data_IF_581284053539
#
_entry.id   IF_581284053539
#
_cell.length_a   1.000
_cell.length_b   1.000
_cell.length_c   1.000
_cell.angle_alpha   90.00
_cell.angle_beta   90.00
_cell.angle_gamma   90.00
#
_symmetry.space_group_name_H-M   'P 1'
#
loop_
_entity.id
_entity.type
_entity.pdbx_description
1 polymer ?
#
# COMPACT_ATOMS: atom_id res chain seq x y z
N UNK A 1 -24.24 -23.75 1.01
CA UNK A 1 -22.70 -23.63 0.35
C UNK A 1 -22.99 -24.92 -1.29
N UNK A 2 -22.32 -24.13 -2.30
CA UNK A 2 -22.79 -24.50 -3.63
C UNK A 2 -21.36 -25.59 -4.35
N UNK A 3 -21.85 -27.02 -3.93
CA UNK A 3 -20.25 -27.65 -4.42
C UNK A 3 -20.22 -27.50 -6.26
N UNK A 4 -19.24 -27.09 -6.53
CA UNK A 4 -19.35 -27.44 -8.14
C UNK A 4 -18.16 -27.97 -8.05
N UNK A 5 -18.60 -29.68 -8.99
CA UNK A 5 -17.17 -30.13 -9.30
C UNK A 5 -17.58 -30.41 -10.82
N UNK A 6 -15.98 -30.01 -10.70
CA UNK A 6 -15.54 -30.28 -12.39
C UNK A 6 -15.93 -31.60 -12.98
N UNK A 7 -16.63 -31.62 -14.20
CA UNK A 7 -16.33 -33.19 -14.44
C UNK A 7 -15.21 -33.23 -15.54
N UNK A 8 -14.38 -33.15 -15.14
CA UNK A 8 -13.19 -33.70 -15.74
C UNK A 8 -12.81 -35.24 -16.10
N UNK A 9 -13.50 -35.56 -17.46
CA UNK A 9 -12.86 -36.95 -18.06
C UNK A 9 -11.70 -37.71 -17.81
N UNK A 10 -11.75 -38.84 -17.30
CA UNK A 10 -10.55 -40.11 -16.57
C UNK A 10 -9.63 -39.38 -15.47
N UNK A 11 -10.51 -38.27 -14.69
CA UNK A 11 -10.11 -37.66 -13.55
C UNK A 11 -9.79 -39.13 -12.47
N UNK A 12 -8.55 -39.08 -12.01
CA UNK A 12 -8.32 -40.46 -10.93
C UNK A 12 -8.65 -39.99 -9.39
N UNK A 13 -8.59 -39.01 -9.30
CA UNK A 13 -8.78 -38.05 -8.06
C UNK A 13 -9.59 -36.68 -7.90
N UNK A 14 -10.05 -36.33 -7.21
CA UNK A 14 -10.70 -34.96 -6.74
C UNK A 14 -10.15 -34.09 -5.63
N UNK A 15 -10.14 -33.22 -5.33
CA UNK A 15 -9.70 -31.72 -4.84
C UNK A 15 -11.02 -31.22 -4.35
N UNK A 16 -11.24 -31.08 -2.68
CA UNK A 16 -12.05 -29.99 -2.40
C UNK A 16 -11.34 -28.56 -2.29
N UNK A 17 -11.37 -27.41 -3.11
CA UNK A 17 -11.14 -26.46 -2.85
C UNK A 17 -12.25 -25.64 -2.00
N UNK A 18 -11.64 -24.69 -0.70
CA UNK A 18 -12.86 -23.99 -0.03
C UNK A 18 -12.09 -22.95 0.06
N UNK A 19 -12.63 -21.93 -0.12
CA UNK A 19 -12.38 -20.48 0.24
C UNK A 19 -13.17 -20.08 1.16
N UNK A 20 -12.17 -19.06 1.94
CA UNK A 20 -13.45 -17.79 3.06
C UNK A 20 -12.51 -16.90 3.09
N UNK A 21 -13.26 -15.35 3.03
CA UNK A 21 -12.74 -14.27 3.63
C UNK A 21 -12.41 -14.30 5.26
N UNK A 22 -11.28 -13.63 5.96
CA UNK A 22 -11.76 -13.11 7.43
C UNK A 22 -11.54 -12.25 6.94
N UNK A 23 -11.38 -11.39 8.80
CA UNK A 23 -10.59 -9.90 9.25
C UNK A 23 -8.82 -10.45 9.07
N UNK A 24 -8.10 -9.57 8.43
CA UNK A 24 -6.99 -9.96 8.39
C UNK A 24 -6.44 -9.84 10.15
N UNK A 25 -7.15 -8.80 10.79
CA UNK A 25 -6.40 -8.28 11.80
C UNK A 25 -5.14 -7.69 11.79
N UNK A 26 -4.52 -7.60 10.97
CA UNK A 26 -3.25 -6.93 11.09
C UNK A 26 -3.37 -5.14 11.35
N UNK A 27 -2.25 -5.08 11.86
CA UNK A 27 -1.85 -3.68 12.91
C UNK A 27 -1.36 -2.75 11.98
N UNK A 28 -1.88 -1.62 11.75
CA UNK A 28 -1.39 -0.63 11.37
C UNK A 28 -0.58 0.29 12.16
N UNK A 29 -0.61 0.17 13.44
CA UNK A 29 0.47 0.55 14.64
C UNK A 29 0.00 -0.33 15.76
N UNK A 30 0.82 -0.83 16.35
CA UNK A 30 0.93 -1.80 17.22
C UNK A 30 0.48 -0.81 18.99
N UNK A 31 0.00 -1.38 20.37
CA UNK A 31 -0.01 -0.79 21.28
C UNK A 31 1.44 -0.94 21.65
N UNK A 32 2.00 0.28 22.11
CA UNK A 32 2.95 0.88 23.21
C UNK A 32 3.32 -0.06 24.17
N UNK A 33 2.14 -0.53 24.58
CA UNK A 33 1.90 -1.36 26.44
C UNK A 33 1.17 -1.77 25.89
N UNK A 34 1.08 -3.06 26.88
CA UNK A 34 0.20 -4.77 27.40
C UNK A 34 -1.20 -4.24 28.07
N UNK A 35 -1.01 -2.48 28.54
CA UNK A 35 -1.83 -2.07 29.71
C UNK A 35 -2.66 -0.69 29.29
N UNK A 36 -2.95 -1.35 27.86
CA UNK A 36 -3.63 -0.04 27.42
C UNK A 36 -5.14 0.70 27.89
N UNK A 37 -5.02 1.60 28.33
CA UNK A 37 -6.24 2.13 28.81
C UNK A 37 -7.46 2.88 27.66
N UNK A 38 -7.04 2.67 27.24
CA UNK A 38 -7.61 3.78 25.91
C UNK A 38 -7.96 3.31 24.42
N UNK A 39 -8.33 3.52 23.23
CA UNK A 39 -7.54 3.07 22.19
C UNK A 39 -6.83 3.74 21.20
N UNK A 40 -6.39 4.67 21.51
CA UNK A 40 -4.94 5.09 20.99
C UNK A 40 -3.44 4.26 21.59
N UNK A 41 -3.89 4.26 23.29
CA UNK A 41 -2.74 3.06 23.44
C UNK A 41 -2.95 1.86 23.34
N UNK A 42 -4.03 1.16 23.02
CA UNK A 42 -4.04 -0.25 22.36
C UNK A 42 -3.66 -0.40 21.06
N UNK A 43 -2.88 0.71 19.57
CA UNK A 43 -3.19 0.80 18.27
C UNK A 43 -4.10 0.72 17.52
N UNK A 44 -3.73 0.57 16.47
CA UNK A 44 -4.81 0.58 15.45
C UNK A 44 -4.43 -0.32 14.38
N UNK A 45 -5.76 -1.09 14.04
CA UNK A 45 -6.12 -1.95 12.63
C UNK A 45 -6.04 -1.25 11.47
N UNK A 46 -4.93 -1.95 10.28
CA UNK A 46 -5.15 -1.51 9.15
C UNK A 46 -6.92 -1.49 8.86
N UNK A 47 -7.47 -0.60 7.87
CA UNK A 47 -8.42 -0.34 6.69
C UNK A 47 -8.37 -1.07 5.94
N UNK A 48 -9.29 -1.09 4.84
CA UNK A 48 -9.62 -2.09 3.90
C UNK A 48 -9.29 -1.07 3.07
N UNK A 49 -8.07 -0.92 2.60
CA UNK A 49 -7.70 0.02 1.46
C UNK A 49 -8.61 -0.08 -0.04
N UNK A 50 -9.06 -1.34 -0.42
CA UNK A 50 -9.74 -1.13 -1.59
C UNK A 50 -11.00 -0.86 -1.04
N UNK A 51 -11.44 -0.13 -0.35
CA UNK A 51 -12.94 0.40 -0.61
C UNK A 51 -12.70 2.06 0.47
N UNK A 52 -14.21 2.36 -0.43
CA UNK A 52 -14.16 4.31 0.40
C UNK A 52 -14.06 3.91 1.90
N UNK A 53 -14.98 2.80 2.26
CA UNK A 53 -14.95 2.72 3.61
C UNK A 53 -13.78 2.62 4.56
N UNK A 54 -13.12 2.32 3.84
CA UNK A 54 -11.82 2.57 4.86
C UNK A 54 -10.83 3.86 4.55
N UNK A 55 -11.20 4.55 3.71
CA UNK A 55 -10.77 5.68 3.67
C UNK A 55 -12.14 6.45 4.91
N UNK A 56 -12.91 6.48 4.81
CA UNK A 56 -14.05 7.22 5.73
C UNK A 56 -13.12 6.99 7.47
N UNK A 57 -13.27 5.74 7.46
CA UNK A 57 -12.44 4.99 8.64
C UNK A 57 -11.56 5.96 9.22
N UNK A 58 -10.41 6.02 8.41
CA UNK A 58 -9.28 6.71 8.82
C UNK A 58 -9.19 8.00 8.70
N UNK A 59 -10.04 8.57 7.99
CA UNK A 59 -10.22 10.66 8.05
C UNK A 59 -11.53 10.87 8.98
N UNK A 60 -12.28 9.71 9.63
CA UNK A 60 -13.35 10.10 10.49
C UNK A 60 -12.44 9.86 12.28
N UNK A 61 -11.51 8.70 12.13
CA UNK A 61 -10.56 8.56 13.31
C UNK A 61 -9.75 9.78 13.13
N UNK A 62 -9.10 10.37 12.26
CA UNK A 62 -8.48 11.71 12.02
C UNK A 62 -8.79 12.79 13.04
N UNK A 63 -10.36 13.05 12.60
CA UNK A 63 -11.37 13.59 12.51
C UNK A 63 -11.66 14.45 14.35
N UNK A 64 -11.95 12.74 14.68
CA UNK A 64 -12.52 12.63 16.22
C UNK A 64 -11.51 12.39 17.46
N UNK A 65 -9.80 12.32 17.16
CA UNK A 65 -9.11 11.66 17.87
C UNK A 65 -7.80 12.07 18.05
N UNK A 66 -7.64 12.79 16.60
CA UNK A 66 -6.07 13.51 16.38
C UNK A 66 -6.36 14.68 16.21
N UNK A 67 -7.70 15.41 15.44
CA UNK A 67 -7.82 16.75 15.53
C UNK A 67 -8.36 17.49 16.60
N UNK A 68 -8.10 17.20 17.54
CA UNK A 68 -8.27 17.74 19.15
C UNK A 68 -7.76 19.09 19.43
N UNK A 69 -7.85 20.44 20.51
CA UNK A 69 -7.05 20.91 20.80
C UNK A 69 -6.49 21.95 19.83
N UNK A 70 -6.79 22.29 18.63
CA UNK A 70 -6.36 22.91 17.60
C UNK A 70 -5.33 22.55 16.62
N UNK A 71 -5.47 21.09 16.48
CA UNK A 71 -4.41 20.54 15.48
C UNK A 71 -4.79 21.02 14.19
N UNK A 72 -5.94 20.82 13.63
CA UNK A 72 -6.92 21.33 12.63
C UNK A 72 -6.20 22.40 11.63
N UNK A 73 -6.33 23.66 12.85
CA UNK A 73 -5.59 24.69 12.31
C UNK A 73 -4.54 25.00 12.22
N UNK A 74 -3.80 24.44 13.17
CA UNK A 74 -2.26 24.42 13.09
C UNK A 74 -1.74 23.51 12.06
N UNK A 75 -2.49 22.40 11.75
CA UNK A 75 -2.06 21.73 10.23
C UNK A 75 -2.57 22.46 8.93
N UNK A 76 -3.61 23.74 9.40
CA UNK A 76 -4.01 24.66 7.75
C UNK A 76 -2.65 25.47 7.69
N UNK A 77 -2.00 25.96 9.00
CA UNK A 77 -1.25 27.43 9.02
C UNK A 77 -0.15 27.19 8.74
N UNK A 78 0.62 25.68 9.18
CA UNK A 78 1.58 25.22 8.91
C UNK A 78 1.78 24.10 8.08
N UNK A 79 0.93 23.19 7.95
CA UNK A 79 1.11 21.86 7.08
C UNK A 79 1.38 22.21 5.65
N UNK A 80 1.98 20.55 4.80
CA UNK A 80 2.58 20.86 3.96
C UNK A 80 1.37 20.00 2.93
N UNK A 81 1.17 18.83 3.45
CA UNK A 81 0.79 17.63 3.25
C UNK A 81 0.27 16.73 3.72
N UNK A 82 -1.01 16.02 3.25
CA UNK A 82 -1.04 14.18 4.49
C UNK A 82 -0.51 13.67 3.63
N UNK A 83 0.42 12.70 4.31
CA UNK A 83 1.13 11.19 3.83
C UNK A 83 0.63 10.27 4.13
N UNK A 84 0.41 9.15 3.36
CA UNK A 84 0.44 7.55 3.35
C UNK A 84 1.79 6.85 2.85
N UNK A 85 2.13 5.77 3.73
CA UNK A 85 3.13 5.36 3.61
C UNK A 85 3.08 4.13 2.19
N UNK A 86 3.83 3.47 2.30
CA UNK A 86 3.97 2.05 1.74
C UNK A 86 2.66 1.25 2.43
N UNK A 87 1.92 0.47 1.74
CA UNK A 87 1.33 -0.55 2.29
C UNK A 87 1.80 -2.19 2.76
N UNK A 88 2.10 -2.52 4.03
CA UNK A 88 2.84 -3.58 4.44
C UNK A 88 1.39 -4.67 5.10
N UNK A 89 0.43 -4.77 4.84
CA UNK A 89 -0.94 -5.17 5.20
C UNK A 89 -0.92 -6.93 4.93
N UNK A 90 -0.40 -7.63 6.24
CA UNK A 90 0.12 -9.25 5.76
C UNK A 90 -1.19 -9.69 5.18
N UNK A 91 -1.54 -10.39 4.08
CA UNK A 91 -2.38 -11.22 3.69
C UNK A 91 -1.98 -12.52 2.54
N UNK A 92 -3.09 -13.20 2.38
CA UNK A 92 -2.33 -14.56 0.97
C UNK A 92 -2.81 -13.85 0.03
N UNK A 93 -4.60 -13.14 0.58
CA UNK A 93 -4.77 -12.99 -0.94
C UNK A 93 -5.62 -11.56 -0.31
N UNK A 94 -5.57 -10.43 -1.20
CA UNK A 94 -6.46 -8.95 -0.57
C UNK A 94 -7.93 -9.65 -0.52
N UNK A 95 -9.05 -8.81 -0.12
CA UNK A 95 -10.25 -9.38 -0.41
C UNK A 95 -11.14 -8.04 -0.05
N UNK A 96 -12.09 -7.49 -0.30
CA UNK A 96 -13.19 -6.49 -0.12
C UNK A 96 -14.69 -6.74 -0.20
N UNK A 97 -15.42 -6.51 0.90
CA UNK A 97 -16.62 -7.63 0.55
C UNK A 97 -17.82 -7.06 -0.55
N UNK A 98 -17.09 -5.98 -1.44
CA UNK A 98 -18.01 -5.65 -2.98
C UNK A 98 -17.09 -5.70 -3.87
N UNK A 99 -16.22 -6.60 -3.37
CA UNK A 99 -15.54 -7.37 -5.10
C UNK A 99 -15.97 -8.24 -5.80
N UNK A 100 -16.70 -9.13 -5.50
CA UNK A 100 -17.50 -10.37 -5.93
C UNK A 100 -18.47 -9.36 -7.02
N UNK A 101 -19.05 -8.40 -6.30
CA UNK A 101 -20.06 -7.48 -7.15
C UNK A 101 -19.42 -6.60 -8.03
N UNK A 102 -18.54 -6.05 -7.85
CA UNK A 102 -17.77 -4.96 -8.60
C UNK A 102 -17.37 -5.67 -9.89
N UNK A 103 -16.64 -6.55 -9.61
CA UNK A 103 -15.69 -7.91 -10.66
C UNK A 103 -17.00 -8.01 -11.84
N UNK A 104 -18.10 -8.48 -11.09
CA UNK A 104 -18.88 -9.42 -12.33
C UNK A 104 -19.62 -8.03 -12.68
N UNK A 105 -19.66 -6.99 -12.44
CA UNK A 105 -20.20 -5.74 -13.21
C UNK A 105 -19.25 -5.20 -14.32
N UNK A 106 -17.73 -5.14 -13.99
CA UNK A 106 -16.85 -5.12 -14.55
C UNK A 106 -16.42 -5.44 -15.74
N UNK A 107 -15.96 -7.23 -15.81
CA UNK A 107 -15.69 -7.85 -16.67
C UNK A 107 -16.83 -9.11 -17.03
N UNK A 108 -17.99 -8.95 -16.42
CA UNK A 108 -19.13 -9.93 -16.90
C UNK A 108 -19.57 -11.39 -16.86
N UNK A 109 -18.93 -11.65 -15.72
CA UNK A 109 -18.91 -13.42 -15.22
C UNK A 109 -18.75 -12.76 -13.69
N UNK A 110 -18.79 -14.15 -13.05
CA UNK A 110 -18.61 -14.60 -11.87
C UNK A 110 -17.38 -14.96 -11.31
N UNK A 111 -16.81 -14.68 -10.31
CA UNK A 111 -15.47 -14.89 -10.07
C UNK A 111 -15.39 -15.83 -9.12
N UNK A 112 -16.55 -16.98 -8.85
CA UNK A 112 -16.24 -17.67 -7.64
C UNK A 112 -15.79 -18.79 -8.02
N UNK A 113 -16.04 -19.46 -9.74
CA UNK A 113 -15.76 -20.82 -10.25
C UNK A 113 -14.13 -20.58 -10.07
N UNK A 114 -13.43 -19.24 -10.49
CA UNK A 114 -11.69 -19.09 -10.35
C UNK A 114 -11.03 -18.76 -9.37
N UNK A 115 -11.95 -18.56 -8.10
CA UNK A 115 -11.19 -18.27 -6.89
C UNK A 115 -9.56 -18.76 -6.54
N UNK A 116 -9.39 -20.06 -7.03
CA UNK A 116 -8.44 -20.92 -6.77
C UNK A 116 -7.35 -20.44 -7.43
N UNK A 117 -7.47 -19.71 -8.75
CA UNK A 117 -6.29 -18.77 -9.69
C UNK A 117 -5.70 -18.05 -8.18
N UNK A 118 -6.10 -17.18 -7.65
CA UNK A 118 -5.56 -16.45 -6.23
C UNK A 118 -4.94 -17.01 -5.44
N UNK A 119 -5.18 -18.42 -5.04
CA UNK A 119 -4.45 -18.44 -3.65
C UNK A 119 -2.92 -18.47 -3.62
N UNK A 120 -2.74 -17.78 -2.44
CA UNK A 120 -1.34 -17.51 -2.34
C UNK A 120 -0.28 -16.84 -3.58
N UNK A 121 -1.10 -15.83 -3.86
CA UNK A 121 0.15 -15.18 -4.83
C UNK A 121 -0.88 -13.60 -5.29
N UNK A 122 -1.69 -13.35 -4.34
CA UNK A 122 -2.55 -11.96 -4.55
C UNK A 122 -2.70 -11.45 -3.61
N UNK A 123 -1.24 -11.51 -2.54
CA UNK A 123 -1.35 -10.24 -1.21
C UNK A 123 0.06 -10.38 -0.68
N UNK A 124 -0.05 -9.51 0.27
CA UNK A 124 1.63 -9.05 0.92
C UNK A 124 2.55 -9.94 1.75
N UNK A 125 3.55 -11.24 0.89
CA UNK A 125 4.08 -11.96 2.14
C UNK A 125 5.15 -11.69 2.33
N UNK A 126 5.44 -11.77 3.57
CA UNK A 126 7.20 -12.07 3.84
C UNK A 126 7.62 -13.32 3.43
N UNK A 127 7.56 -14.35 3.30
CA UNK A 127 7.99 -15.33 2.95
C UNK A 127 7.61 -16.11 1.02
N UNK A 128 7.87 -17.31 0.84
CA UNK A 128 8.36 -18.06 -0.21
C UNK A 128 6.82 -18.64 -0.47
N UNK A 129 5.55 -18.16 -1.09
CA UNK A 129 4.67 -18.85 -1.88
C UNK A 129 3.76 -19.73 -0.96
N UNK A 130 2.38 -19.21 -0.91
CA UNK A 130 1.60 -19.68 -0.69
C UNK A 130 1.54 -21.39 -0.88
N UNK A 131 1.02 -22.07 0.08
CA UNK A 131 1.76 -23.51 -0.04
C UNK A 131 1.20 -24.17 -1.79
N UNK A 132 0.36 -24.01 -2.45
CA UNK A 132 -0.52 -24.12 -3.14
C UNK A 132 -0.91 -23.30 -4.47
N UNK A 133 -0.45 -23.43 -5.89
CA UNK A 133 -0.76 -22.63 -6.30
C UNK A 133 -1.72 -23.56 -8.00
N UNK A 134 -2.76 -22.53 -8.55
CA UNK A 134 -3.62 -23.82 -9.22
C UNK A 134 -3.20 -22.16 -10.60
N UNK A 135 -3.14 -23.22 -11.95
CA UNK A 135 -3.61 -22.89 -12.94
C UNK A 135 -4.63 -23.70 -13.68
N UNK A 136 -5.22 -22.69 -14.65
CA UNK A 136 -5.83 -23.57 -15.46
C UNK A 136 -5.40 -23.76 -16.58
N UNK A 137 -6.02 -25.29 -17.19
CA UNK A 137 -5.38 -25.70 -18.34
C UNK A 137 -6.09 -24.72 -19.90
N UNK A 138 -6.68 -23.75 -20.26
CA UNK A 138 -6.84 -22.71 -20.70
C UNK A 138 -5.25 -22.69 -21.45
N UNK A 139 -4.80 -21.88 -22.36
CA UNK A 139 -3.97 -21.33 -23.32
C UNK A 139 -3.22 -20.18 -22.54
N UNK A 140 -3.75 -19.59 -21.79
CA UNK A 140 -3.22 -18.54 -20.73
C UNK A 140 -3.28 -18.79 -19.20
N UNK A 141 -2.98 -20.38 -18.81
CA UNK A 141 -3.01 -20.40 -17.69
C UNK A 141 -3.88 -20.03 -16.31
N UNK A 142 -4.96 -19.51 -16.68
CA UNK A 142 -5.89 -18.27 -16.13
C UNK A 142 -5.32 -16.84 -15.57
N UNK A 143 -4.21 -16.43 -16.23
CA UNK A 143 -3.84 -15.06 -16.29
C UNK A 143 -4.51 -14.12 -16.61
N UNK A 144 -5.72 -14.03 -17.50
CA UNK A 144 -6.76 -13.22 -17.76
C UNK A 144 -7.60 -12.97 -16.73
N UNK A 145 -8.12 -14.31 -15.93
CA UNK A 145 -8.89 -13.60 -14.79
C UNK A 145 -8.16 -13.49 -13.47
N UNK A 146 -6.53 -13.28 -13.44
CA UNK A 146 -5.96 -12.95 -12.53
C UNK A 146 -5.64 -11.33 -12.84
N UNK A 147 -5.26 -10.92 -13.83
CA UNK A 147 -5.06 -9.61 -14.55
C UNK A 147 -7.06 -8.82 -14.56
N UNK A 148 -7.77 -9.74 -14.31
CA UNK A 148 -9.37 -8.84 -14.20
C UNK A 148 -9.84 -8.69 -12.86
N UNK A 149 -9.18 -9.49 -12.09
CA UNK A 149 -8.98 -9.47 -10.70
C UNK A 149 -8.31 -8.24 -10.22
N UNK A 150 -6.66 -8.16 -10.81
CA UNK A 150 -6.14 -6.78 -10.06
C UNK A 150 -6.05 -5.78 -11.08
N UNK A 151 -6.98 -5.45 -11.84
CA UNK A 151 -7.49 -4.41 -12.54
C UNK A 151 -8.88 -4.12 -11.85
N UNK A 152 -9.51 -4.71 -11.33
CA UNK A 152 -10.63 -4.37 -10.19
C UNK A 152 -9.84 -3.71 -8.83
N UNK A 153 -8.97 -4.69 -8.60
CA UNK A 153 -8.28 -4.04 -6.96
C UNK A 153 -7.54 -2.77 -7.34
N UNK A 154 -7.26 -2.56 -8.66
CA UNK A 154 -6.61 -1.15 -8.78
C UNK A 154 -7.83 -0.16 -8.91
N UNK A 155 -9.27 -0.51 -9.39
CA UNK A 155 -10.07 0.69 -9.63
C UNK A 155 -10.43 0.89 -7.96
N UNK A 156 -10.81 0.15 -7.45
CA UNK A 156 -10.63 0.08 -5.76
C UNK A 156 -9.72 0.67 -5.07
N UNK A 157 -8.62 0.96 -5.21
CA UNK A 157 -7.45 1.33 -4.34
C UNK A 157 -7.93 2.80 -5.04
N UNK A 158 -7.84 3.03 -6.50
CA UNK A 158 -7.80 4.54 -7.01
C UNK A 158 -9.03 5.34 -5.97
N UNK A 159 -10.29 4.45 -5.72
CA UNK A 159 -11.72 4.93 -4.86
C UNK A 159 -11.60 5.50 -4.02
N UNK A 160 -10.75 4.46 -3.02
CA UNK A 160 -9.72 4.71 -1.69
C UNK A 160 -8.89 5.96 -1.64
N UNK A 161 -7.77 6.24 -3.12
CA UNK A 161 -6.70 7.27 -2.65
C UNK A 161 -7.36 8.59 -3.25
N UNK A 162 -8.54 8.56 -4.03
CA UNK A 162 -9.89 9.60 -4.39
C UNK A 162 -10.36 10.22 -3.55
N UNK A 163 -10.73 9.47 -2.49
CA UNK A 163 -11.78 10.20 -1.66
C UNK A 163 -10.76 10.42 -0.61
N UNK A 164 -9.65 10.26 -0.43
CA UNK A 164 -8.88 10.76 0.46
C UNK A 164 -7.94 11.94 0.26
N UNK A 165 -7.58 11.67 -0.64
CA UNK A 165 -6.93 13.23 -1.63
C UNK A 165 -8.25 14.46 -1.37
N UNK A 166 -9.52 14.17 -2.49
CA UNK A 166 -10.74 14.79 -1.71
C UNK A 166 -10.84 15.54 -0.57
N UNK A 167 -10.70 14.80 0.13
CA UNK A 167 -10.81 15.33 1.87
C UNK A 167 -9.73 15.94 2.51
N UNK A 168 -8.75 15.80 1.80
CA UNK A 168 -7.65 16.39 2.61
C UNK A 168 -7.35 17.92 2.11
N UNK A 169 -7.94 17.63 0.83
CA UNK A 169 -8.33 19.57 0.42
C UNK A 169 -9.34 19.69 0.75
N UNK A 170 -10.69 19.59 1.16
CA UNK A 170 -11.95 19.61 1.54
C UNK A 170 -11.84 20.41 3.25
N UNK A 171 -11.21 19.53 3.60
CA UNK A 171 -11.11 19.24 5.29
C UNK A 171 -9.51 20.19 5.39
N UNK A 172 -8.55 20.06 4.77
CA UNK A 172 -7.55 20.69 5.79
C UNK A 172 -6.83 21.91 4.60
N UNK A 173 -7.49 21.93 3.37
CA UNK A 173 -6.64 22.70 2.17
C UNK A 173 -5.03 22.18 1.97
N UNK A 174 -4.80 21.06 2.46
CA UNK A 174 -3.84 20.70 1.94
C UNK A 174 -3.91 19.52 0.77
N UNK A 175 -2.28 18.75 0.53
CA UNK A 175 -2.42 18.19 -0.59
C UNK A 175 -1.93 16.77 -0.39
N UNK A 176 -2.51 15.66 -1.06
CA UNK A 176 -1.99 14.38 0.08
C UNK A 176 -0.91 13.58 -1.16
N UNK A 177 -0.19 13.24 -0.13
CA UNK A 177 1.12 12.34 -1.09
C UNK A 177 1.04 10.84 -0.54
N UNK A 178 1.43 9.64 -1.66
CA UNK A 178 1.29 8.32 -1.11
C UNK A 178 2.67 7.55 -2.09
N UNK A 179 2.28 6.29 -1.35
CA UNK A 179 3.74 5.55 -1.73
C UNK A 179 2.49 4.44 -2.38
N UNK A 180 2.12 4.93 -4.20
CA UNK A 180 0.94 4.30 -4.73
C UNK A 180 1.38 2.56 -5.30
N UNK A 181 0.33 2.11 -4.55
CA UNK A 181 0.42 0.63 -5.10
C UNK A 181 1.07 -0.39 -4.59
N UNK A 182 2.05 0.25 -3.52
CA UNK A 182 3.18 -0.88 -3.00
C UNK A 182 2.69 -1.90 -2.31
N UNK A 183 3.21 -3.32 -2.95
CA UNK A 183 3.41 -4.58 -1.88
C UNK A 183 1.71 -4.34 -2.46
N UNK A 184 0.85 -4.02 -3.22
CA UNK A 184 -0.90 -4.30 -3.50
C UNK A 184 -0.72 -5.24 -4.90
N UNK A 185 -1.85 -6.00 -5.27
CA UNK A 185 -1.80 -6.69 -6.83
C UNK A 185 -2.81 -5.70 -7.40
N UNK A 186 -2.03 -4.64 -7.67
CA UNK A 186 -2.57 -3.78 -8.38
C UNK A 186 -1.80 -3.33 -9.65
N UNK A 187 -2.43 -2.67 -10.70
CA UNK A 187 -1.48 -1.51 -11.59
C UNK A 187 -1.31 -0.29 -10.82
N UNK A 188 -0.29 -0.10 -10.05
CA UNK A 188 0.51 0.87 -9.72
C UNK A 188 0.84 2.14 -10.95
N UNK A 189 0.96 2.08 -11.86
CA UNK A 189 0.82 3.03 -12.72
C UNK A 189 -0.13 3.46 -13.40
N UNK A 190 -1.15 3.15 -13.30
CA UNK A 190 -2.93 3.40 -13.20
C UNK A 190 -3.23 3.73 -12.37
N UNK A 191 -3.06 3.69 -10.95
CA UNK A 191 -3.08 4.30 -9.49
C UNK A 191 -2.62 5.69 -8.90
N UNK A 192 -1.12 5.66 -10.07
CA UNK A 192 -0.29 6.98 -9.54
C UNK A 192 -1.04 8.26 -10.12
N UNK A 193 -2.06 8.53 -10.97
CA UNK A 193 -2.22 9.62 -11.03
C UNK A 193 -3.50 10.09 -9.83
N UNK A 194 -4.19 9.43 -9.12
CA UNK A 194 -4.59 9.36 -7.71
C UNK A 194 -4.88 10.43 -6.57
N UNK A 195 -3.36 10.66 -6.58
CA UNK A 195 -2.42 11.40 -5.37
C UNK A 195 -2.02 12.46 -6.03
N UNK A 196 -1.89 13.88 -5.19
CA UNK A 196 -1.42 14.83 -5.87
C UNK A 196 0.08 14.79 -6.27
N UNK A 197 1.00 14.37 -4.85
CA UNK A 197 2.17 14.46 -5.32
C UNK A 197 2.53 12.55 -4.83
N UNK A 198 2.76 11.47 -6.11
CA UNK A 198 3.27 10.32 -5.96
C UNK A 198 4.45 10.26 -5.31
N UNK A 199 4.70 9.56 -4.26
CA UNK A 199 5.83 9.30 -3.92
C UNK A 199 6.68 7.49 -4.45
N UNK A 200 7.90 8.00 -4.77
CA UNK A 200 8.89 6.80 -5.04
C UNK A 200 9.85 6.44 -3.61
N UNK A 201 10.40 5.54 -3.79
CA UNK A 201 11.34 5.40 -2.76
C UNK A 201 12.24 4.69 -3.62
N UNK A 202 13.85 4.61 -2.23
CA UNK A 202 15.01 3.88 -3.04
C UNK A 202 14.79 2.30 -2.48
N UNK A 203 14.26 1.86 -1.86
CA UNK A 203 14.40 0.69 -1.13
C UNK A 203 13.49 -0.12 -2.03
N UNK A 204 12.54 -0.23 -2.28
CA UNK A 204 11.49 -0.89 -3.22
C UNK A 204 12.22 -1.07 -4.61
N UNK A 205 12.37 -0.02 -5.41
CA UNK A 205 12.89 0.16 -6.70
C UNK A 205 14.81 0.01 -6.65
N UNK A 206 14.94 -0.58 -5.59
CA UNK A 206 16.51 -0.71 -5.71
C UNK A 206 17.27 0.27 -6.15
N UNK A 207 17.11 1.12 -6.03
CA UNK A 207 17.72 2.85 -6.54
C UNK A 207 18.25 2.17 -7.92
N UNK A 208 17.01 1.68 -8.92
CA UNK A 208 17.67 1.78 -10.22
C UNK A 208 16.29 2.75 -11.01
N UNK A 209 17.42 3.49 -11.54
CA UNK A 209 17.03 4.80 -12.91
C UNK A 209 15.77 4.16 -13.44
N UNK A 210 16.07 3.21 -14.19
CA UNK A 210 14.62 2.43 -15.03
C UNK A 210 13.56 2.78 -13.85
N UNK A 211 13.21 1.89 -13.20
CA UNK A 211 12.14 1.97 -12.02
C UNK A 211 11.88 3.25 -11.45
N UNK A 212 12.19 4.34 -11.42
CA UNK A 212 11.87 5.40 -11.15
C UNK A 212 11.16 6.11 -12.03
N UNK A 213 11.70 5.64 -13.76
CA UNK A 213 10.90 6.54 -14.56
C UNK A 213 9.71 5.48 -14.92
N UNK A 214 9.84 4.31 -14.65
CA UNK A 214 8.57 3.54 -14.84
C UNK A 214 7.32 3.90 -13.31
N UNK A 215 7.62 4.55 -12.81
CA UNK A 215 6.93 5.64 -11.90
C UNK A 215 6.51 6.48 -11.81
N UNK A 216 8.16 7.59 -12.35
CA UNK A 216 7.56 8.93 -12.85
C UNK A 216 6.89 9.43 -14.69
N UNK A 217 6.93 8.15 -15.45
CA UNK A 217 6.15 8.16 -16.35
C UNK A 217 4.35 8.38 -17.08
N UNK A 218 3.76 7.78 -15.79
CA UNK A 218 2.36 7.64 -15.71
C UNK A 218 2.17 9.32 -14.65
N UNK A 219 3.15 9.28 -13.64
CA UNK A 219 2.80 10.79 -13.11
C UNK A 219 2.85 12.04 -13.92
N UNK A 220 4.38 11.80 -14.66
CA UNK A 220 4.27 13.66 -16.05
C UNK A 220 3.06 13.26 -16.53
N UNK A 221 2.84 12.04 -17.06
CA UNK A 221 1.69 12.21 -18.44
C UNK A 221 0.01 12.54 -17.47
N UNK A 222 0.29 12.60 -16.36
CA UNK A 222 -1.03 13.04 -15.40
C UNK A 222 -0.78 14.61 -14.68
N UNK A 223 0.21 15.10 -15.58
CA UNK A 223 0.53 16.42 -15.06
C UNK A 223 0.43 16.71 -13.64
N UNK A 224 1.33 15.71 -13.00
CA UNK A 224 1.79 16.09 -11.58
C UNK A 224 2.92 16.76 -11.95
N UNK A 225 3.17 18.22 -10.74
CA UNK A 225 4.07 19.30 -10.63
C UNK A 225 5.14 18.62 -10.36
N UNK A 226 5.01 17.74 -8.96
CA UNK A 226 5.56 17.17 -8.04
C UNK A 226 5.72 15.75 -7.96
N UNK A 227 7.09 15.03 -7.96
CA UNK A 227 7.23 13.58 -8.29
C UNK A 227 7.83 13.47 -6.49
N UNK A 228 7.75 12.66 -5.49
CA UNK A 228 8.37 12.53 -4.37
C UNK A 228 9.36 11.19 -4.34
N UNK A 229 10.56 11.50 -3.42
CA UNK A 229 10.98 9.98 -3.42
C UNK A 229 11.37 10.53 -1.61
N UNK A 230 11.10 9.18 -1.14
CA UNK A 230 11.78 8.78 0.15
C UNK A 230 13.37 7.81 -0.02
N UNK A 231 14.03 8.84 0.32
CA UNK A 231 15.46 9.03 -0.14
C UNK A 231 16.25 8.25 0.98
N UNK A 232 17.38 7.18 0.42
CA UNK A 232 18.23 6.76 1.40
C UNK A 232 17.59 5.62 2.39
N UNK A 233 16.49 5.34 2.48
CA UNK A 233 16.09 3.69 3.26
C UNK A 233 16.87 2.40 2.85
N UNK A 234 18.08 2.10 3.82
CA UNK A 234 19.05 1.80 3.11
C UNK A 234 19.36 0.74 4.52
N UNK A 235 19.10 -0.60 4.69
CA UNK A 235 19.05 -1.49 5.26
C UNK A 235 20.45 -1.73 5.97
N UNK A 236 20.86 -1.60 7.83
CA UNK A 236 22.34 -1.73 7.95
C UNK A 236 23.18 -0.65 7.59
N UNK A 237 23.03 0.22 7.52
CA UNK A 237 23.19 1.94 6.87
C UNK A 237 23.36 2.97 8.11
N UNK A 238 22.90 2.96 9.02
CA UNK A 238 22.86 3.30 10.45
C UNK A 238 24.34 4.34 10.41
N UNK A 239 24.61 4.90 10.28
CA UNK A 239 25.77 5.85 10.94
C UNK A 239 26.92 5.52 9.37
N UNK A 240 26.27 4.49 8.83
CA UNK A 240 27.52 4.27 7.86
C UNK A 240 27.26 5.30 6.33
N UNK A 241 26.50 5.32 6.33
CA UNK A 241 25.58 6.42 4.89
C UNK A 241 26.33 7.13 4.82
N UNK A 242 26.80 7.67 4.04
CA UNK A 242 27.72 9.05 3.57
C UNK A 242 26.58 9.87 2.70
N UNK A 243 27.31 11.59 2.83
CA UNK A 243 26.61 12.05 2.05
C UNK A 243 26.68 11.75 0.26
N UNK A 244 27.76 11.71 0.22
CA UNK A 244 28.18 10.96 -1.48
C UNK A 244 27.46 10.12 -1.76
N UNK A 245 27.39 8.93 -1.05
CA UNK A 245 25.98 8.13 -1.64
C UNK A 245 24.37 8.31 -1.60
N UNK A 246 24.52 9.16 -0.76
CA UNK A 246 22.70 9.80 -0.29
C UNK A 246 22.65 10.60 -1.73
N UNK A 247 24.30 11.60 -1.96
CA UNK A 247 23.89 12.55 -3.35
C UNK A 247 23.63 11.64 -4.50
N UNK A 248 24.53 10.26 -4.64
CA UNK A 248 24.42 9.55 -5.87
C UNK A 248 22.85 9.07 -6.35
N UNK A 249 22.36 8.39 -4.82
CA UNK A 249 20.93 8.10 -5.10
C UNK A 249 19.68 8.80 -5.65
N UNK A 250 20.09 10.84 -4.82
CA UNK A 250 19.35 11.56 -5.77
C UNK A 250 19.58 11.57 -6.68
N UNK A 251 20.62 11.41 -7.53
CA UNK A 251 20.93 11.75 -8.94
C UNK A 251 20.07 10.66 -9.41
N UNK A 252 20.28 9.68 -9.30
CA UNK A 252 19.47 8.73 -10.18
C UNK A 252 18.21 9.20 -10.39
N UNK A 253 17.53 9.33 -8.98
CA UNK A 253 16.36 9.88 -9.08
C UNK A 253 16.11 11.17 -10.10
N UNK A 254 16.87 12.24 -9.84
CA UNK A 254 16.00 13.16 -10.39
C UNK A 254 16.38 12.77 -12.16
N UNK A 255 17.77 12.35 -12.48
CA UNK A 255 17.55 11.70 -14.19
C UNK A 255 16.40 10.76 -14.53
N UNK A 256 15.91 10.01 -13.38
CA UNK A 256 14.02 9.57 -13.91
C UNK A 256 12.84 10.51 -13.74
N UNK A 257 13.11 11.53 -13.55
CA UNK A 257 12.14 12.66 -13.16
C UNK A 257 11.56 12.86 -11.84
N UNK A 258 12.18 12.11 -10.80
CA UNK A 258 11.35 12.79 -9.67
C UNK A 258 12.14 14.30 -9.14
N UNK A 259 11.77 14.97 -8.57
CA UNK A 259 11.98 16.74 -8.12
C UNK A 259 12.11 16.49 -6.90
N UNK A 260 11.28 15.87 -6.06
CA UNK A 260 10.89 16.39 -4.54
C UNK A 260 11.94 15.00 -3.34
N UNK A 261 12.95 15.28 -2.70
CA UNK A 261 13.56 14.16 -2.17
C UNK A 261 12.86 14.43 -0.51
N UNK A 262 12.74 13.49 -0.15
CA UNK A 262 12.49 13.27 1.32
C UNK A 262 13.76 12.54 2.25
N UNK A 263 14.49 12.56 2.57
CA UNK A 263 15.98 11.92 3.48
C UNK A 263 14.92 10.67 4.39
N UNK A 264 15.04 9.86 4.21
CA UNK A 264 14.21 8.65 5.33
C UNK A 264 15.12 9.03 6.52
N UNK A 265 14.54 8.37 7.98
CA UNK A 265 14.90 8.34 8.65
C UNK A 265 15.44 9.74 9.71
N UNK A 266 15.10 10.61 9.53
CA UNK A 266 15.63 11.55 10.14
C UNK A 266 15.28 11.30 11.51
N UNK A 267 15.52 11.28 12.76
CA UNK A 267 15.18 10.63 14.17
C UNK A 267 15.12 11.98 14.51
N UNK A 268 14.15 12.16 15.64
CA UNK A 268 14.03 12.93 16.49
C UNK A 268 15.23 13.26 17.32
N UNK A 269 15.62 14.72 17.40
CA UNK A 269 16.93 15.23 17.74
C UNK A 269 16.78 15.57 19.05
N UNK A 270 15.81 15.65 19.91
CA UNK A 270 15.80 15.75 21.32
C UNK A 270 16.04 14.34 22.49
N UNK A 271 16.26 14.46 23.37
CA UNK A 271 16.25 13.38 24.17
C UNK A 271 14.60 12.51 24.28
N UNK A 272 15.23 11.74 23.97
CA UNK A 272 14.18 10.08 24.29
C UNK A 272 14.32 9.53 25.48
N UNK A 273 13.35 9.10 26.16
CA UNK A 273 13.10 7.96 27.54
C UNK A 273 14.06 7.07 27.15
N UNK A 274 14.94 6.27 28.21
CA UNK A 274 16.15 5.06 27.80
C UNK A 274 16.69 5.12 26.89
N UNK A 275 17.23 6.07 25.98
CA UNK A 275 18.11 6.25 25.00
C UNK A 275 19.59 6.49 25.07
N UNK A 276 20.38 6.55 24.54
CA UNK A 276 21.51 7.44 24.73
C UNK A 276 21.67 7.67 23.17
N UNK A 277 22.78 8.62 23.54
CA UNK A 277 23.42 8.87 21.69
C UNK A 277 23.63 7.84 21.05
N UNK A 278 23.51 8.00 20.01
CA UNK A 278 22.61 8.82 18.88
C UNK A 278 20.75 8.66 19.00
N UNK A 279 20.49 7.67 19.86
CA UNK A 279 19.08 7.91 19.79
C UNK A 279 18.50 6.77 19.37
N UNK A 280 16.99 6.99 18.86
CA UNK A 280 16.15 5.81 17.91
C UNK A 280 17.10 5.89 17.20
N UNK A 281 17.10 4.77 16.44
CA UNK A 281 18.00 4.49 14.87
C UNK A 281 16.64 3.47 13.97
N UNK A 282 16.15 3.76 12.64
CA UNK A 282 15.64 2.98 11.87
C UNK A 282 16.69 2.14 11.39
N UNK A 283 16.25 0.97 10.68
CA UNK A 283 16.85 0.12 9.68
C UNK A 283 17.87 -0.06 10.10
N UNK A 284 18.39 -0.50 11.74
CA UNK A 284 19.27 -0.83 12.34
C UNK A 284 20.69 -1.13 11.51
N UNK A 285 22.00 -1.00 12.64
CA UNK A 285 23.18 -0.96 12.40
C UNK A 285 24.12 -2.01 11.15
#
# INVERSE_FOLDING_TARGET
MTVNVSSVKEATSYMLYASYARRSYARACTASSENHQNILQNGSFAVDHFSVMGAKVTTSFLKEYIFIDRIKELMEETGNLVWEDSVEIPSYTYWTLSLPEIFKKQHGYAMTPYLMLLSGNEGYQTGNQGPIQFISDGNDQGAGFVADYRSTMTGLLMEYLEYLNKWTHETLGLKSSQQVGYNLPVDMLEAIPSVDIPETETLSFSNLIAGFRQFSGPANLAGKNVISIELGANFGQAYYQTWTELLQEAKHAFVAGVNQLVIHGETYSHTYDNTTWPGFTSFNY
#
